data_IF_250773404989
#
_entry.id   IF_250773404989
#
_cell.length_a   1.000
_cell.length_b   1.000
_cell.length_c   1.000
_cell.angle_alpha   90.00
_cell.angle_beta   90.00
_cell.angle_gamma   90.00
#
_symmetry.space_group_name_H-M   'P 1'
#
loop_
_entity.id
_entity.type
_entity.pdbx_description
1 polymer ?
#
# COMPACT_ATOMS: atom_id res chain seq x y z
N UNK A 1 8.16 -1.81 12.17
CA UNK A 1 7.48 -2.27 11.38
C UNK A 1 7.76 -2.76 10.31
N UNK A 2 8.44 -1.78 8.99
CA UNK A 2 9.35 -2.33 8.16
C UNK A 2 10.29 -3.85 8.34
N UNK A 3 11.07 -4.27 9.58
CA UNK A 3 12.19 -5.25 9.86
C UNK A 3 10.66 -6.41 9.10
N UNK A 4 9.82 -6.29 10.14
CA UNK A 4 9.07 -7.55 9.58
C UNK A 4 8.50 -8.03 8.25
N UNK A 5 7.75 -6.89 7.74
CA UNK A 5 7.85 -6.66 6.59
C UNK A 5 8.83 -7.33 5.49
N UNK A 6 9.85 -6.93 5.89
CA UNK A 6 11.46 -7.74 5.39
C UNK A 6 11.44 -9.19 5.12
N UNK A 7 11.58 -9.83 6.91
CA UNK A 7 11.71 -10.95 6.78
C UNK A 7 10.72 -11.61 6.19
N UNK A 8 9.32 -11.65 6.32
CA UNK A 8 8.01 -11.92 5.06
C UNK A 8 8.46 -12.09 3.64
N UNK A 9 8.85 -10.93 3.33
CA UNK A 9 9.23 -10.95 1.65
C UNK A 9 9.96 -11.87 1.53
N UNK A 10 11.60 -11.75 2.11
CA UNK A 10 12.20 -13.08 2.53
C UNK A 10 12.05 -14.51 2.38
N UNK A 11 11.33 -14.46 3.08
CA UNK A 11 11.01 -16.10 3.24
C UNK A 11 9.55 -16.39 2.11
N UNK A 12 8.65 -15.68 1.62
CA UNK A 12 7.98 -16.14 0.26
C UNK A 12 8.95 -16.10 -0.85
N UNK A 13 10.48 -15.10 -1.00
CA UNK A 13 10.56 -15.10 -2.25
C UNK A 13 12.03 -16.06 -1.90
N UNK A 14 12.58 -17.08 -0.73
CA UNK A 14 13.14 -17.62 -0.42
C UNK A 14 13.88 -19.05 -1.69
N UNK A 15 12.80 -19.24 -2.57
CA UNK A 15 12.60 -20.07 -3.38
C UNK A 15 12.96 -19.47 -4.83
N UNK A 16 13.38 -18.45 -4.94
CA UNK A 16 13.26 -17.55 -5.99
C UNK A 16 14.68 -17.31 -6.71
N UNK A 17 15.06 -17.72 -7.78
CA UNK A 17 16.46 -18.26 -8.26
C UNK A 17 16.93 -16.47 -8.27
N UNK A 18 16.77 -15.37 -8.50
CA UNK A 18 16.78 -14.05 -8.93
C UNK A 18 16.61 -13.41 -7.75
N UNK A 19 17.40 -13.01 -7.08
CA UNK A 19 17.17 -11.59 -5.92
C UNK A 19 16.47 -10.65 -6.83
N UNK A 20 14.96 -9.75 -6.54
CA UNK A 20 14.36 -9.29 -7.15
C UNK A 20 14.81 -7.92 -6.09
N UNK A 21 15.09 -6.65 -6.77
CA UNK A 21 14.48 -5.53 -5.49
C UNK A 21 13.47 -5.25 -5.75
N UNK A 22 12.99 -4.67 -4.18
CA UNK A 22 11.83 -4.64 -3.70
C UNK A 22 11.70 -2.81 -4.29
N UNK A 23 10.94 -3.03 -4.72
CA UNK A 23 9.78 -1.23 -5.24
C UNK A 23 9.22 -1.05 -4.39
N UNK A 24 9.68 0.21 -3.29
CA UNK A 24 8.34 0.77 -2.01
C UNK A 24 8.02 2.00 -2.22
N UNK A 25 6.72 2.09 -1.94
CA UNK A 25 5.85 3.28 -2.47
C UNK A 25 4.76 3.29 -0.99
N UNK A 26 5.26 4.45 -1.01
CA UNK A 26 4.59 5.24 0.45
C UNK A 26 4.34 6.62 -0.19
N UNK A 27 3.63 7.33 0.93
CA UNK A 27 2.88 8.70 1.22
C UNK A 27 3.96 9.58 1.58
N UNK A 28 3.96 11.07 1.56
CA UNK A 28 4.95 11.62 1.97
C UNK A 28 4.89 12.35 3.69
N UNK A 29 3.90 11.47 4.21
CA UNK A 29 3.62 11.56 5.65
C UNK A 29 5.04 12.11 6.69
N UNK A 30 4.89 12.94 7.29
CA UNK A 30 6.67 13.77 7.62
C UNK A 30 6.89 12.23 8.88
N UNK A 31 6.27 11.08 9.34
CA UNK A 31 6.97 10.12 10.01
C UNK A 31 8.06 9.07 8.54
N UNK A 32 7.30 9.31 7.49
CA UNK A 32 7.53 8.21 6.27
C UNK A 32 8.62 9.12 5.52
N UNK A 33 8.99 10.24 5.48
CA UNK A 33 10.31 10.95 5.10
C UNK A 33 11.27 11.28 6.04
N UNK A 34 11.25 10.63 7.31
CA UNK A 34 12.34 10.99 8.13
C UNK A 34 13.36 10.24 7.59
N UNK A 35 14.79 10.94 8.67
CA UNK A 35 16.02 10.69 7.67
C UNK A 35 15.91 8.94 8.51
N UNK A 36 15.22 8.45 9.71
CA UNK A 36 15.81 7.03 10.18
C UNK A 36 14.79 6.28 9.17
N UNK A 37 14.22 6.54 8.47
CA UNK A 37 12.82 5.91 7.69
C UNK A 37 13.86 5.77 6.10
N UNK A 38 14.29 6.58 5.81
CA UNK A 38 15.46 7.01 4.66
C UNK A 38 16.54 5.63 4.83
N UNK A 39 17.33 5.68 5.89
CA UNK A 39 18.07 4.82 6.16
C UNK A 39 17.67 3.39 6.44
N UNK A 40 16.92 3.20 6.87
CA UNK A 40 15.98 2.34 7.11
C UNK A 40 15.95 1.34 5.71
N UNK A 41 15.24 2.18 4.43
CA UNK A 41 14.93 1.41 3.40
C UNK A 41 16.05 1.18 2.86
N UNK A 42 17.14 1.93 2.77
CA UNK A 42 18.73 2.01 2.50
C UNK A 42 19.53 0.91 2.63
N UNK A 43 19.69 0.65 4.08
CA UNK A 43 19.96 -0.69 4.65
C UNK A 43 19.22 -2.27 4.15
N UNK A 44 17.95 -1.99 3.60
CA UNK A 44 17.27 -2.95 3.56
C UNK A 44 17.37 -2.98 1.82
N UNK A 45 18.00 -2.53 0.82
CA UNK A 45 18.24 -2.43 -0.37
C UNK A 45 16.74 -2.24 -0.89
N UNK A 46 15.96 -1.24 -0.42
CA UNK A 46 14.53 -1.54 -1.03
C UNK A 46 14.07 0.68 -1.84
N UNK A 47 14.28 0.28 -3.43
CA UNK A 47 13.77 1.16 -4.06
C UNK A 47 12.47 2.35 -3.63
N UNK A 48 13.03 3.50 -3.06
CA UNK A 48 11.57 4.18 -2.86
C UNK A 48 11.10 4.49 -4.02
N UNK A 49 9.98 4.56 -4.19
CA UNK A 49 9.11 5.17 -5.45
C UNK A 49 8.87 6.76 -5.52
N UNK A 50 9.20 7.77 -6.07
CA UNK A 50 8.63 9.12 -5.91
C UNK A 50 7.35 8.92 -5.81
N UNK A 51 6.56 9.83 -4.61
CA UNK A 51 5.72 10.32 -4.38
C UNK A 51 5.28 11.69 -4.23
N UNK A 52 4.23 12.36 -5.03
CA UNK A 52 4.14 13.82 -5.05
C UNK A 52 3.14 14.36 -3.79
N UNK A 53 3.54 15.10 -3.39
CA UNK A 53 2.50 15.59 -2.21
C UNK A 53 1.16 15.82 -2.74
N UNK A 54 0.64 15.74 -1.24
CA UNK A 54 -1.30 15.95 -0.97
C UNK A 54 -1.79 15.02 -2.01
N UNK A 55 -1.47 13.57 -2.69
CA UNK A 55 -2.04 12.52 -3.75
C UNK A 55 -2.53 12.09 -3.23
N UNK A 56 -3.50 11.41 -2.37
CA UNK A 56 -3.89 10.29 -1.80
C UNK A 56 -4.48 9.26 -2.94
N UNK A 57 -4.67 10.33 -4.63
CA UNK A 57 -4.82 9.37 -5.69
C UNK A 57 -3.87 8.07 -6.09
N UNK A 58 -3.01 9.05 -6.16
CA UNK A 58 -1.87 8.08 -6.20
C UNK A 58 -1.34 7.01 -5.68
N UNK A 59 -1.95 7.01 -4.40
CA UNK A 59 -1.67 5.90 -3.45
C UNK A 59 -2.34 4.84 -3.86
N UNK A 60 -2.20 3.59 -3.84
CA UNK A 60 -3.37 2.29 -4.08
C UNK A 60 -3.37 1.81 -3.01
N UNK A 61 -2.99 1.62 -1.78
CA UNK A 61 -4.02 1.56 -0.47
C UNK A 61 -5.25 2.33 -0.33
N UNK A 62 -4.94 3.78 -0.46
CA UNK A 62 -6.14 4.78 -0.58
C UNK A 62 -7.34 4.39 -1.22
N UNK A 63 -6.83 4.47 -3.03
CA UNK A 63 -8.33 4.26 -3.84
C UNK A 63 -8.83 2.91 -3.79
N UNK A 64 -8.16 1.61 -3.52
CA UNK A 64 -8.10 0.51 -3.65
C UNK A 64 -8.54 -0.24 -2.34
N UNK A 65 -7.63 -0.32 -1.71
CA UNK A 65 -7.36 -1.08 -0.07
C UNK A 65 -8.39 -0.69 0.82
N UNK A 66 -8.61 0.53 0.80
CA UNK A 66 -9.19 1.42 1.97
C UNK A 66 -10.42 1.82 1.43
N UNK A 67 -10.55 2.04 0.37
CA UNK A 67 -11.96 1.83 -0.10
C UNK A 67 -13.15 0.54 -0.17
N UNK A 68 -12.37 -0.33 -0.34
CA UNK A 68 -13.03 -1.55 -0.33
C UNK A 68 -13.04 -1.76 0.76
N UNK A 69 -12.26 -1.27 1.67
CA UNK A 69 -12.25 -1.96 3.36
C UNK A 69 -13.32 -0.97 4.01
N UNK A 70 -13.19 0.26 3.50
CA UNK A 70 -14.40 1.24 4.10
C UNK A 70 -15.86 1.03 3.58
N UNK A 71 -16.28 0.48 1.63
CA UNK A 71 -17.05 -0.49 2.26
C UNK A 71 -17.78 -1.92 2.45
N UNK A 72 -17.09 -2.61 3.17
CA UNK A 72 -17.14 -3.71 4.16
C UNK A 72 -17.30 -3.74 5.63
N UNK A 73 -16.79 -2.54 5.75
CA UNK A 73 -17.42 -1.54 7.33
C UNK A 73 -18.37 -0.83 7.24
N UNK A 74 -19.02 -0.68 5.97
CA UNK A 74 -20.27 0.01 5.66
C UNK A 74 -21.37 -0.31 6.96
N UNK A 75 -21.98 0.86 7.92
CA UNK A 75 -23.00 0.66 8.51
C UNK A 75 -22.62 -0.04 9.66
N UNK A 76 -21.88 -1.05 10.14
CA UNK A 76 -21.19 -1.69 11.02
C UNK A 76 -21.07 -1.04 12.01
N UNK A 77 -21.93 -1.65 13.63
CA UNK A 77 -21.34 -0.93 14.46
C UNK A 77 -20.47 -1.68 15.54
N UNK A 78 -19.32 -1.27 15.98
CA UNK A 78 -18.68 -1.90 17.17
C UNK A 78 -18.43 -1.42 18.31
N UNK A 79 -18.33 -2.58 19.01
CA UNK A 79 -18.46 -1.95 21.11
C UNK A 79 -16.94 -2.18 21.44
N UNK A 80 -16.06 -2.75 20.17
CA UNK A 80 -14.34 -2.61 20.84
C UNK A 80 -13.31 -2.44 20.13
N UNK A 81 -11.94 -2.31 20.16
CA UNK A 81 -11.12 -2.24 18.66
C UNK A 81 -11.03 -3.70 18.57
N UNK A 82 -10.78 -4.89 19.50
CA UNK A 82 -10.97 -6.07 18.85
C UNK A 82 -11.47 -6.56 17.90
N UNK A 83 -13.04 -6.05 17.88
CA UNK A 83 -14.37 -6.54 17.04
C UNK A 83 -13.29 -5.84 16.08
N UNK A 84 -13.08 -4.71 15.94
CA UNK A 84 -12.71 -3.72 14.70
C UNK A 84 -10.94 -4.22 13.76
N UNK A 85 -10.29 -4.85 14.85
CA UNK A 85 -9.34 -5.17 14.28
C UNK A 85 -9.39 -6.92 13.89
N UNK A 86 -9.58 -7.64 14.78
CA UNK A 86 -10.60 -8.75 13.90
C UNK A 86 -11.39 -8.74 12.74
N UNK A 87 -12.29 -7.81 12.33
CA UNK A 87 -13.06 -7.30 10.80
C UNK A 87 -12.16 -7.40 9.74
N UNK A 88 -11.25 -6.42 10.44
CA UNK A 88 -9.49 -5.98 9.56
C UNK A 88 -9.22 -7.44 9.21
N UNK A 89 -8.53 -7.98 9.81
CA UNK A 89 -7.84 -9.03 9.73
C UNK A 89 -8.70 -10.15 8.58
N UNK A 90 -10.22 -10.45 9.22
CA UNK A 90 -10.87 -11.17 8.26
C UNK A 90 -10.88 -10.73 6.74
N UNK A 91 -11.41 -9.45 7.12
CA UNK A 91 -11.35 -8.32 5.20
C UNK A 91 -10.38 -8.97 4.53
N UNK A 92 -9.04 -8.76 5.13
CA UNK A 92 -7.74 -9.27 4.43
C UNK A 92 -7.62 -10.66 4.14
N UNK A 93 -7.83 -11.53 5.08
CA UNK A 93 -7.27 -13.17 5.42
C UNK A 93 -8.80 -13.72 4.04
N UNK A 94 -9.89 -12.96 3.13
CA UNK A 94 -10.82 -13.05 2.46
C UNK A 94 -10.29 -12.53 1.06
N UNK A 95 -9.70 -12.01 1.29
CA UNK A 95 -8.72 -11.63 -0.57
C UNK A 95 -8.21 -12.33 -1.17
N UNK A 96 -8.20 -12.62 -2.35
CA UNK A 96 -7.18 -13.65 -3.21
C UNK A 96 -5.90 -12.96 -3.82
N UNK A 97 -5.16 -13.47 -4.07
CA UNK A 97 -3.80 -13.20 -4.81
C UNK A 97 -4.45 -11.90 -5.47
N UNK A 98 -4.88 -12.27 -6.68
CA UNK A 98 -5.71 -11.67 -7.57
C UNK A 98 -6.09 -10.54 -7.46
N UNK A 99 -7.07 -10.06 -6.11
CA UNK A 99 -7.26 -8.93 -5.05
C UNK A 99 -5.91 -7.82 -5.22
N UNK A 100 -4.86 -8.21 -4.79
CA UNK A 100 -4.17 -7.54 -4.31
C UNK A 100 -2.78 -7.41 -5.70
N UNK A 101 -3.39 -8.41 -6.82
CA UNK A 101 -2.55 -8.10 -8.50
C UNK A 101 -3.16 -6.84 -9.10
N UNK A 102 -4.83 -6.72 -9.16
CA UNK A 102 -5.71 -5.73 -9.64
C UNK A 102 -5.36 -4.33 -9.09
N UNK A 103 -4.95 -4.35 -7.73
CA UNK A 103 -4.57 -3.13 -7.15
C UNK A 103 -3.05 -2.21 -7.63
N UNK A 104 -2.19 -3.21 -8.15
CA UNK A 104 -0.76 -3.09 -8.80
C UNK A 104 -1.30 -2.40 -9.93
N UNK A 105 -2.16 -3.52 -10.78
CA UNK A 105 -2.45 -3.57 -12.31
C UNK A 105 -3.07 -1.84 -12.86
N UNK A 106 -3.82 -1.53 -11.65
CA UNK A 106 -4.64 -0.17 -11.95
C UNK A 106 -4.13 0.94 -11.10
N UNK A 107 -2.87 0.94 -10.90
CA UNK A 107 -1.72 2.05 -10.53
C UNK A 107 -1.50 2.78 -12.37
N UNK A 108 -1.07 2.30 -13.23
CA UNK A 108 -0.32 3.09 -14.18
C UNK A 108 -1.54 3.72 -14.93
N UNK A 109 -2.85 2.80 -15.31
CA UNK A 109 -4.01 4.03 -15.70
C UNK A 109 -4.22 4.87 -14.90
N UNK A 110 -4.47 5.20 -13.50
CA UNK A 110 -4.41 6.21 -13.03
C UNK A 110 -3.64 7.05 -12.88
N UNK A 111 -2.30 6.96 -12.48
CA UNK A 111 -1.47 7.85 -12.53
C UNK A 111 -1.39 8.35 -14.46
N UNK A 112 -1.50 7.66 -15.39
CA UNK A 112 -1.59 8.48 -16.77
C UNK A 112 -3.02 9.49 -16.76
N UNK A 113 -4.18 8.75 -15.93
CA UNK A 113 -5.38 9.68 -15.78
C UNK A 113 -5.02 11.25 -15.18
N UNK A 114 -4.45 11.00 -14.12
CA UNK A 114 -4.06 12.28 -13.27
C UNK A 114 -3.09 13.40 -13.68
N UNK A 115 -2.07 12.42 -14.24
CA UNK A 115 -1.32 13.68 -15.62
C UNK A 115 -2.16 14.19 -16.93
N UNK A 116 -2.80 13.83 -17.54
CA UNK A 116 -3.56 13.59 -18.09
C UNK A 116 -4.75 15.06 -18.11
N UNK A 117 -5.11 14.90 -16.47
CA UNK A 117 -6.02 15.98 -16.12
C UNK A 117 -4.92 17.35 -15.47
N UNK A 118 -3.82 17.31 -15.82
CA UNK A 118 -2.72 18.01 -15.31
C UNK A 118 -2.32 18.14 -14.29
N UNK A 119 -2.34 17.04 -12.91
CA UNK A 119 -2.64 16.50 -11.99
C UNK A 119 -3.60 17.67 -11.10
N UNK A 120 -4.90 17.56 -11.55
CA UNK A 120 -5.77 17.69 -10.83
C UNK A 120 -6.75 16.47 -9.98
N UNK A 121 -7.44 16.64 -9.35
CA UNK A 121 -8.11 15.80 -8.58
C UNK A 121 -8.57 14.40 -9.52
N UNK A 122 -8.92 13.24 -9.29
CA UNK A 122 -9.45 11.85 -9.84
C UNK A 122 -10.54 11.86 -9.23
N UNK A 123 -11.59 12.47 -10.17
CA UNK A 123 -13.34 12.01 -9.75
C UNK A 123 -13.53 10.49 -9.59
N UNK A 124 -13.98 9.89 -8.13
CA UNK A 124 -14.27 8.76 -8.43
C UNK A 124 -15.12 8.38 -8.69
#
# INVERSE_FOLDING_TARGET
MLIKVRNVIREKRRNESRRKVVVFHQDNARPHVSTMTGWTLYTMEWDLTQHPPFSPDMASSDFYLFSHLQLHLDGAIFNSNEEVINEVHLFLDLRTPQFFAERIEKLPKRWQTIADLNGNFYRH
#
